data_IF_246163846274
#
_entry.id   IF_246163846274
#
_cell.length_a   1.000
_cell.length_b   1.000
_cell.length_c   1.000
_cell.angle_alpha   90.00
_cell.angle_beta   90.00
_cell.angle_gamma   90.00
#
_symmetry.space_group_name_H-M   'P 1'
#
loop_
_entity.id
_entity.type
_entity.pdbx_description
1 polymer ?
#
# COMPACT_ATOMS: atom_id res chain seq x y z
N UNK A 1 2.77 -4.61 23.81
CA UNK A 1 2.78 -3.18 24.30
C UNK A 1 3.56 -3.39 26.05
N UNK A 2 4.90 -2.22 26.20
CA UNK A 2 5.31 -2.79 27.47
C UNK A 2 4.11 -1.35 28.37
N UNK A 3 3.89 -1.84 29.76
CA UNK A 3 2.69 -1.23 30.48
C UNK A 3 3.98 0.38 31.23
N UNK A 4 4.93 0.73 30.84
CA UNK A 4 5.63 2.01 31.03
C UNK A 4 5.32 3.02 30.10
N UNK A 5 5.39 2.67 28.91
CA UNK A 5 4.58 3.84 27.91
C UNK A 5 3.08 4.02 28.29
N UNK A 6 2.40 3.05 28.72
CA UNK A 6 0.89 3.62 29.41
C UNK A 6 1.27 4.49 30.33
N UNK A 7 1.94 4.16 31.11
CA UNK A 7 1.90 5.45 32.17
C UNK A 7 3.07 7.02 32.26
N UNK A 8 3.36 6.95 31.34
CA UNK A 8 4.27 8.00 31.27
C UNK A 8 3.51 9.17 30.06
N UNK A 9 2.39 8.97 29.56
CA UNK A 9 1.24 9.46 28.70
C UNK A 9 2.16 9.53 27.58
N UNK A 10 2.50 8.86 26.94
CA UNK A 10 3.33 8.54 25.15
C UNK A 10 1.93 8.29 24.50
N UNK A 11 1.43 8.96 24.04
CA UNK A 11 0.84 8.93 22.83
C UNK A 11 1.06 7.73 22.14
N UNK A 12 0.24 6.09 21.43
CA UNK A 12 0.92 5.34 21.18
C UNK A 12 0.97 5.80 19.58
N UNK A 13 0.43 6.62 19.60
CA UNK A 13 0.05 7.12 17.37
C UNK A 13 1.34 8.00 16.97
N UNK A 14 2.75 8.45 17.73
CA UNK A 14 3.42 8.87 17.12
C UNK A 14 4.92 8.19 17.06
N UNK A 15 4.63 7.78 15.62
CA UNK A 15 6.11 6.75 15.73
C UNK A 15 7.30 7.87 15.47
N UNK A 16 8.37 6.85 15.80
CA UNK A 16 9.62 7.49 16.36
C UNK A 16 10.31 7.89 15.08
N UNK A 17 10.92 9.15 15.01
CA UNK A 17 11.66 9.00 13.57
C UNK A 17 13.25 9.50 14.42
N UNK A 18 14.06 8.96 12.71
CA UNK A 18 15.33 9.03 13.33
C UNK A 18 16.30 9.17 11.85
N UNK A 19 17.28 9.50 12.06
CA UNK A 19 18.12 9.30 10.42
C UNK A 19 18.44 7.97 10.10
N UNK A 20 18.31 8.18 8.65
CA UNK A 20 18.71 7.06 7.70
C UNK A 20 19.42 6.85 7.78
N UNK A 21 20.68 6.06 8.43
CA UNK A 21 21.81 6.17 7.88
C UNK A 21 22.90 5.13 6.42
N UNK A 22 23.13 5.36 5.93
CA UNK A 22 23.53 4.29 4.34
C UNK A 22 22.59 4.27 3.54
N UNK A 23 21.12 5.38 3.47
CA UNK A 23 20.45 5.61 2.48
C UNK A 23 21.21 6.40 1.18
N UNK A 24 20.47 5.77 0.19
CA UNK A 24 20.28 6.29 -1.21
C UNK A 24 19.36 6.22 -1.75
N UNK A 25 18.52 7.29 -2.44
CA UNK A 25 17.63 7.88 -2.78
C UNK A 25 17.50 7.52 -4.01
N UNK A 26 18.25 7.44 -5.21
CA UNK A 26 18.55 6.48 -6.03
C UNK A 26 17.92 5.46 -6.19
N UNK A 27 18.40 4.59 -5.20
CA UNK A 27 17.86 3.30 -5.34
C UNK A 27 16.66 2.80 -5.08
N UNK A 28 15.76 3.93 -4.50
CA UNK A 28 14.31 3.16 -4.00
C UNK A 28 13.22 4.20 -4.99
N UNK A 29 11.85 3.44 -5.07
CA UNK A 29 10.61 4.23 -5.39
C UNK A 29 10.20 5.26 -4.87
N UNK A 30 10.64 6.18 -5.30
CA UNK A 30 9.96 7.33 -4.39
C UNK A 30 8.50 8.06 -5.09
N UNK A 31 7.86 9.08 -4.34
CA UNK A 31 7.01 9.47 -4.73
C UNK A 31 7.67 11.05 -3.73
N UNK A 32 6.99 12.29 -4.77
CA UNK A 32 7.91 13.74 -4.18
C UNK A 32 6.27 14.71 -4.36
N UNK A 33 6.74 15.42 -3.12
CA UNK A 33 5.66 16.71 -3.63
C UNK A 33 6.27 17.77 -2.44
N UNK A 34 5.91 18.79 -2.78
CA UNK A 34 6.40 19.63 -2.56
C UNK A 34 8.30 19.87 -1.59
N UNK A 35 9.11 19.05 -2.13
CA UNK A 35 10.48 19.35 -2.23
C UNK A 35 10.60 18.39 -1.27
N UNK A 36 9.94 17.30 -1.06
CA UNK A 36 10.19 16.12 0.11
C UNK A 36 9.40 14.77 -0.38
N UNK A 37 10.52 14.23 -0.72
CA UNK A 37 10.55 12.59 -1.50
C UNK A 37 10.21 11.69 -0.42
N UNK A 38 9.28 10.43 -0.53
CA UNK A 38 8.91 9.19 0.53
C UNK A 38 9.14 7.85 -0.30
N UNK A 39 9.71 7.06 0.22
CA UNK A 39 9.51 5.66 0.31
C UNK A 39 9.81 4.64 1.27
N UNK A 40 10.06 3.69 0.91
CA UNK A 40 9.95 2.75 2.22
C UNK A 40 11.75 2.16 2.24
N UNK A 41 11.80 1.93 3.67
CA UNK A 41 12.76 1.00 4.12
C UNK A 41 12.98 -0.15 4.42
N UNK A 42 13.45 -1.24 4.57
CA UNK A 42 13.25 -2.31 4.96
C UNK A 42 14.50 -2.67 6.18
N UNK A 43 13.88 -3.28 7.34
CA UNK A 43 14.85 -4.33 8.48
C UNK A 43 14.34 -5.55 8.40
N UNK A 44 15.22 -6.18 7.93
CA UNK A 44 15.32 -8.04 8.31
C UNK A 44 14.64 -8.49 9.52
N UNK A 45 13.49 -9.17 9.48
CA UNK A 45 13.49 -9.47 10.93
C UNK A 45 14.12 -11.31 11.00
N UNK A 46 14.78 -11.67 10.16
CA UNK A 46 15.42 -12.83 9.89
C UNK A 46 14.71 -14.25 10.05
N UNK A 47 13.37 -13.98 9.63
CA UNK A 47 12.15 -15.46 9.90
C UNK A 47 11.34 -14.96 7.98
N UNK A 48 12.06 -14.56 7.13
CA UNK A 48 11.25 -14.19 6.04
C UNK A 48 10.40 -13.07 5.79
N UNK A 49 9.95 -12.45 7.18
CA UNK A 49 9.40 -10.76 7.19
C UNK A 49 10.71 -10.16 7.12
N UNK A 50 9.88 -8.78 6.97
CA UNK A 50 11.14 -6.97 6.90
C UNK A 50 9.91 -6.35 7.86
N UNK A 51 10.27 -5.64 8.89
CA UNK A 51 9.27 -4.40 9.37
C UNK A 51 9.98 -3.72 8.38
N UNK A 52 8.61 -2.93 7.76
CA UNK A 52 8.45 -1.71 7.06
C UNK A 52 8.41 -0.05 7.60
N UNK A 53 8.92 0.50 7.01
CA UNK A 53 10.00 1.98 7.37
C UNK A 53 9.36 3.08 6.57
N UNK A 54 8.93 3.99 7.03
CA UNK A 54 8.70 5.07 5.83
C UNK A 54 9.73 6.13 5.85
N UNK A 55 10.30 5.92 4.64
CA UNK A 55 11.70 6.95 4.48
C UNK A 55 10.78 8.45 3.90
N UNK A 56 12.08 9.55 4.54
CA UNK A 56 11.07 10.74 4.22
C UNK A 56 12.79 11.69 4.35
N UNK A 57 12.69 12.26 2.93
CA UNK A 57 13.85 13.11 2.29
C UNK A 57 13.37 13.97 1.83
N UNK A 58 13.63 15.26 2.61
CA UNK A 58 13.55 16.32 2.38
C UNK A 58 14.48 17.16 1.19
N UNK A 59 14.28 17.47 0.14
CA UNK A 59 15.27 17.67 -1.10
C UNK A 59 16.30 18.97 -0.77
N UNK A 60 15.40 19.87 0.22
CA UNK A 60 16.28 21.34 0.83
C UNK A 60 17.19 20.61 2.34
N UNK A 61 17.27 19.51 2.29
CA UNK A 61 17.94 18.97 3.39
C UNK A 61 19.28 17.52 3.05
N UNK A 62 20.34 17.66 3.00
CA UNK A 62 21.25 16.48 2.75
C UNK A 62 20.87 15.58 4.01
N UNK A 63 19.92 15.24 4.40
CA UNK A 63 19.21 14.29 5.27
C UNK A 63 18.20 13.76 5.03
N UNK A 64 17.95 12.01 4.87
CA UNK A 64 17.09 11.53 5.06
C UNK A 64 16.66 10.79 6.60
N UNK A 65 15.47 11.03 6.94
CA UNK A 65 14.75 10.40 7.94
C UNK A 65 13.91 8.76 7.66
N UNK A 66 14.06 7.91 8.66
CA UNK A 66 13.19 7.15 8.54
C UNK A 66 12.62 7.04 10.09
N UNK A 67 11.06 6.51 10.25
CA UNK A 67 10.50 5.88 11.02
C UNK A 67 9.32 4.82 10.58
N UNK A 68 9.62 4.23 11.79
CA UNK A 68 8.88 2.68 11.83
C UNK A 68 7.53 3.09 11.49
N UNK A 69 6.51 1.87 11.03
CA UNK A 69 5.14 1.40 10.87
C UNK A 69 4.53 0.77 11.71
N UNK A 70 5.30 -0.13 11.93
CA UNK A 70 5.02 -0.70 12.81
C UNK A 70 4.12 -2.36 12.29
N UNK A 71 4.68 -2.32 11.35
CA UNK A 71 4.18 -3.32 10.31
C UNK A 71 5.30 -3.77 9.75
N UNK A 72 5.36 -5.26 9.73
CA UNK A 72 5.83 -6.09 9.03
C UNK A 72 4.97 -6.60 8.32
N UNK A 73 6.09 -7.19 6.56
CA UNK A 73 5.42 -7.97 5.76
C UNK A 73 6.06 -8.94 5.00
N UNK A 74 5.65 -10.20 5.01
CA UNK A 74 6.24 -11.18 3.80
C UNK A 74 7.32 -10.37 3.09
N UNK A 75 8.34 -11.34 2.80
CA UNK A 75 10.02 -10.54 1.83
C UNK A 75 9.36 -10.52 0.65
N UNK A 76 8.46 -11.51 0.31
CA UNK A 76 8.05 -11.57 -1.31
C UNK A 76 6.56 -10.79 -1.55
N UNK A 77 6.34 -9.94 -0.66
CA UNK A 77 5.17 -8.73 -0.70
C UNK A 77 5.55 -7.49 -0.55
N UNK A 78 7.30 -7.50 -0.66
CA UNK A 78 7.62 -6.08 -0.53
C UNK A 78 7.10 -4.77 -2.12
N UNK A 79 7.23 -5.75 -2.97
CA UNK A 79 6.83 -4.99 -4.29
C UNK A 79 5.47 -5.03 -4.36
N UNK A 80 4.49 -5.30 -3.54
CA UNK A 80 3.66 -5.17 -3.62
C UNK A 80 2.59 -4.01 -2.45
N UNK A 81 3.95 -3.44 -1.73
CA UNK A 81 3.11 -2.18 -1.02
C UNK A 81 3.08 -1.08 -2.14
N UNK A 82 2.04 0.04 -1.64
CA UNK A 82 2.15 1.21 -2.41
C UNK A 82 1.87 2.47 -1.58
N UNK A 83 2.95 3.59 -1.88
CA UNK A 83 2.86 4.36 -1.23
C UNK A 83 2.08 5.51 -2.16
N UNK A 84 1.19 6.61 -1.69
CA UNK A 84 0.44 8.04 -2.48
C UNK A 84 0.73 9.19 -1.38
N UNK A 85 0.87 10.28 -2.06
CA UNK A 85 0.71 11.41 -1.84
C UNK A 85 -0.86 11.96 -1.77
N UNK A 86 -0.91 12.07 0.07
CA UNK A 86 -2.17 12.35 -0.46
C UNK A 86 -2.50 14.00 -0.20
N UNK A 87 -1.83 14.76 0.81
CA UNK A 87 -1.57 15.81 0.97
C UNK A 87 -0.17 16.59 0.91
N UNK A 88 0.42 17.92 0.08
CA UNK A 88 1.82 18.23 0.07
C UNK A 88 1.26 19.79 0.25
N UNK A 89 2.21 19.89 1.89
CA UNK A 89 1.83 21.89 1.86
C UNK A 89 3.41 22.11 2.41
N UNK A 90 3.73 23.42 2.82
CA UNK A 90 4.56 23.73 3.27
C UNK A 90 4.85 23.50 4.33
N UNK A 91 4.14 22.99 5.19
CA UNK A 91 3.87 22.43 7.11
C UNK A 91 3.49 21.00 6.88
N UNK A 92 2.46 20.67 6.55
CA UNK A 92 1.87 18.81 6.96
C UNK A 92 1.86 18.73 5.82
N UNK A 93 2.20 17.54 5.79
CA UNK A 93 2.38 16.68 4.26
C UNK A 93 1.44 15.26 5.06
N UNK A 94 0.87 14.44 3.55
CA UNK A 94 -0.27 13.05 4.18
C UNK A 94 -0.12 12.41 3.50
N UNK A 95 0.49 11.09 3.80
CA UNK A 95 0.72 9.90 2.92
C UNK A 95 -0.13 9.10 3.07
N UNK A 96 -0.56 8.12 2.17
CA UNK A 96 -1.10 6.55 2.15
C UNK A 96 -0.16 5.56 1.84
N UNK A 97 -0.33 4.57 2.93
CA UNK A 97 0.48 3.30 2.50
C UNK A 97 -0.49 2.54 2.15
N UNK A 98 -0.45 1.55 1.45
CA UNK A 98 -1.34 0.39 0.71
C UNK A 98 -0.32 -0.85 2.05
N UNK A 99 -0.78 -2.03 3.10
CA UNK A 99 -0.38 -3.17 3.28
C UNK A 99 -1.02 -4.66 3.06
N UNK A 100 -0.82 -5.20 2.40
CA UNK A 100 -1.26 -6.89 1.92
C UNK A 100 -1.13 -7.04 3.43
N UNK A 101 -2.68 -7.45 3.60
CA UNK A 101 -2.88 -8.83 4.68
C UNK A 101 -3.07 -9.79 4.61
N UNK A 102 -1.37 -10.71 5.01
CA UNK A 102 -1.24 -12.13 4.83
C UNK A 102 -2.59 -13.14 5.28
N UNK A 103 -2.87 -13.85 5.12
CA UNK A 103 -3.88 -15.31 5.15
C UNK A 103 -3.53 -16.19 4.54
N UNK A 104 -4.22 -17.38 4.92
CA UNK A 104 -4.59 -19.12 4.24
C UNK A 104 -5.55 -19.30 3.25
N UNK A 105 -5.57 -19.02 2.24
CA UNK A 105 -6.67 -19.55 1.03
C UNK A 105 -7.42 -20.64 1.29
N UNK A 106 -8.55 -20.97 0.47
CA UNK A 106 -9.53 -22.05 0.76
C UNK A 106 -8.44 -23.61 0.70
N UNK A 107 -7.46 -23.38 -0.29
CA UNK A 107 -6.82 -24.59 -0.59
C UNK A 107 -5.22 -25.07 0.38
N UNK A 108 -5.53 -23.55 1.31
CA UNK A 108 -4.05 -24.10 2.31
C UNK A 108 -2.78 -23.27 1.79
N UNK A 109 -3.25 -22.47 0.63
CA UNK A 109 -2.20 -21.51 -0.10
C UNK A 109 -1.62 -20.38 0.86
N UNK A 110 -0.99 -20.10 0.81
CA UNK A 110 -0.32 -18.39 1.13
C UNK A 110 -1.08 -17.46 0.12
N UNK A 111 -2.04 -16.55 1.13
CA UNK A 111 -2.59 -15.52 -0.27
C UNK A 111 -2.99 -14.34 0.59
N UNK A 112 -2.92 -13.34 0.07
CA UNK A 112 -3.56 -11.82 0.43
C UNK A 112 -4.66 -11.60 0.27
N UNK A 113 -5.61 -11.84 1.64
CA UNK A 113 -6.68 -12.01 1.87
C UNK A 113 -7.74 -10.18 1.87
N UNK A 114 -6.94 -9.48 2.48
CA UNK A 114 -7.41 -8.42 2.68
C UNK A 114 -5.83 -7.27 2.38
N UNK A 115 -6.68 -6.13 2.04
CA UNK A 115 -5.64 -4.53 2.27
C UNK A 115 -5.49 -3.94 3.62
N UNK A 116 -5.09 -3.10 4.18
CA UNK A 116 -4.50 -2.08 4.97
C UNK A 116 -4.47 -0.93 4.23
N UNK A 117 -5.10 0.60 4.10
CA UNK A 117 -4.80 1.62 3.76
C UNK A 117 -4.25 2.47 5.32
N UNK A 118 -3.24 2.46 5.51
CA UNK A 118 -2.60 3.76 6.49
C UNK A 118 -2.24 4.83 6.39
N UNK A 119 -3.01 6.26 6.83
CA UNK A 119 -2.61 7.45 6.69
C UNK A 119 -1.77 7.56 7.85
N UNK A 120 -0.27 8.48 7.27
CA UNK A 120 0.16 9.46 8.10
C UNK A 120 0.34 10.88 7.91
N UNK A 121 0.67 11.51 9.02
CA UNK A 121 0.58 13.39 8.96
C UNK A 121 2.07 13.16 8.73
N UNK A 122 2.35 14.16 8.29
CA UNK A 122 4.27 14.43 8.55
C UNK A 122 4.48 15.88 8.63
N UNK A 123 4.89 16.40 10.01
CA UNK A 123 4.84 17.83 10.16
C UNK A 123 6.31 18.20 9.68
N UNK A 124 6.30 18.80 8.79
CA UNK A 124 7.46 19.14 8.06
C UNK A 124 8.70 19.90 9.70
N UNK A 125 9.64 19.93 9.14
CA UNK A 125 10.60 20.42 10.05
C UNK A 125 11.77 20.79 9.89
N UNK A 126 12.81 22.00 10.33
CA UNK A 126 14.05 22.05 10.01
C UNK A 126 15.08 21.63 11.25
N UNK A 127 14.49 20.46 11.94
CA UNK A 127 15.54 19.82 12.63
C UNK A 127 15.36 18.10 11.80
N UNK A 128 13.84 17.93 12.30
CA UNK A 128 13.59 16.75 12.01
C UNK A 128 11.66 16.29 12.02
N UNK A 129 11.18 15.99 11.16
CA UNK A 129 10.36 15.75 10.31
C UNK A 129 9.61 14.95 12.43
N UNK A 130 8.41 15.29 12.56
CA UNK A 130 7.51 14.70 13.35
C UNK A 130 6.32 13.88 12.74
N UNK A 131 6.54 12.85 12.44
CA UNK A 131 5.15 11.53 12.50
C UNK A 131 4.00 11.39 13.27
N UNK A 132 2.87 11.48 12.57
CA UNK A 132 1.66 10.61 13.29
C UNK A 132 0.99 9.88 12.42
N UNK A 133 0.70 8.48 13.29
CA UNK A 133 -0.28 8.19 12.36
C UNK A 133 -1.89 8.50 12.61
N UNK A 134 -2.53 8.92 11.38
CA UNK A 134 -3.63 9.17 11.77
C UNK A 134 -5.15 8.41 11.50
N UNK A 135 -4.97 7.37 10.82
CA UNK A 135 -6.09 6.35 10.17
C UNK A 135 -5.65 4.93 9.96
N UNK A 136 -6.15 4.06 9.94
CA UNK A 136 -6.55 2.60 9.76
C UNK A 136 -7.56 2.14 9.01
N UNK A 137 -7.58 2.00 8.04
CA UNK A 137 -9.22 1.46 7.12
C UNK A 137 -8.45 -0.05 6.03
N UNK A 138 -9.34 -1.27 6.44
CA UNK A 138 -9.48 -2.40 6.25
C UNK A 138 -10.04 -1.81 4.44
N UNK A 139 -9.75 -2.70 3.94
CA UNK A 139 -10.27 -2.92 2.33
C UNK A 139 -10.13 -4.73 2.04
N UNK A 140 -11.53 -5.23 1.60
CA UNK A 140 -11.65 -6.03 1.89
C UNK A 140 -13.35 -6.14 0.95
N UNK A 141 -13.83 -7.17 0.73
CA UNK A 141 -14.75 -7.25 -0.27
C UNK A 141 -15.93 -6.95 0.48
N UNK A 142 -16.32 -7.05 1.34
CA UNK A 142 -17.35 -6.36 2.22
C UNK A 142 -16.80 -5.81 3.67
N UNK A 143 -17.33 -5.01 4.37
CA UNK A 143 -16.98 -4.25 5.10
C UNK A 143 -17.16 -5.32 6.28
N UNK A 144 -18.47 -6.10 6.37
CA UNK A 144 -18.41 -7.04 7.65
C UNK A 144 -17.11 -8.39 7.46
N UNK A 145 -16.07 -7.92 8.40
CA UNK A 145 -15.52 -8.94 8.50
C UNK A 145 -15.61 -10.80 8.47
N UNK A 146 -16.53 -11.03 8.79
CA UNK A 146 -17.00 -12.14 8.99
C UNK A 146 -18.26 -12.42 7.40
N UNK A 147 -18.59 -11.67 6.85
CA UNK A 147 -19.08 -12.30 5.39
C UNK A 147 -18.42 -13.21 4.60
N UNK A 148 -19.14 -14.28 4.15
CA UNK A 148 -18.98 -15.17 3.14
C UNK A 148 -18.09 -14.56 2.00
N UNK A 149 -18.49 -13.62 1.59
CA UNK A 149 -18.40 -12.58 1.04
C UNK A 149 -16.60 -12.32 0.81
N UNK A 150 -16.05 -12.39 2.08
CA UNK A 150 -14.93 -12.59 2.31
C UNK A 150 -13.78 -13.28 1.68
N UNK A 151 -14.15 -14.93 1.75
CA UNK A 151 -13.61 -15.84 2.42
C UNK A 151 -13.10 -15.71 0.99
N UNK A 152 -11.80 -16.84 0.50
CA UNK A 152 -10.87 -17.14 -0.49
C UNK A 152 -10.70 -16.03 -1.54
N UNK A 153 -10.82 -14.42 -0.98
CA UNK A 153 -10.14 -13.41 -1.69
C UNK A 153 -8.56 -13.39 -1.57
N UNK A 154 -7.91 -13.45 -2.60
CA UNK A 154 -6.31 -12.91 -3.27
C UNK A 154 -6.31 -12.06 -3.59
N UNK A 155 -6.04 -10.64 -3.56
CA UNK A 155 -5.65 -9.55 -3.58
C UNK A 155 -4.01 -9.99 -4.51
N UNK A 156 -3.69 -8.92 -5.50
CA UNK A 156 -2.68 -8.60 -5.93
C UNK A 156 -2.30 -7.57 -6.58
N UNK A 157 -1.06 -6.76 -6.27
CA UNK A 157 -0.38 -5.54 -6.87
C UNK A 157 -1.53 -4.76 -6.53
N UNK A 158 -1.38 -4.16 -5.52
CA UNK A 158 -2.34 -2.99 -5.12
C UNK A 158 -1.76 -2.19 -5.34
N UNK A 159 -2.24 -0.97 -5.79
CA UNK A 159 -2.30 0.70 -6.07
C UNK A 159 -3.05 1.65 -5.43
N UNK A 160 -2.56 2.43 -4.78
CA UNK A 160 -3.97 4.11 -4.62
C UNK A 160 -3.36 5.21 -5.38
N UNK A 161 -4.63 5.70 -5.39
CA UNK A 161 -4.02 7.27 -5.80
C UNK A 161 -4.96 8.12 -5.41
N UNK A 162 -4.66 9.47 -5.20
CA UNK A 162 -5.02 10.36 -4.86
C UNK A 162 -6.42 11.28 -6.03
N UNK A 163 -7.39 11.51 -5.61
CA UNK A 163 -8.23 11.83 -6.90
C UNK A 163 -8.40 13.59 -6.14
N UNK A 164 -8.96 14.57 -7.47
CA UNK A 164 -8.61 15.86 -7.16
C UNK A 164 -9.70 16.55 -5.97
N UNK A 165 -10.63 15.50 -5.86
CA UNK A 165 -11.93 16.09 -4.71
C UNK A 165 -10.50 15.91 -3.41
N UNK A 166 -9.66 15.39 -3.32
CA UNK A 166 -8.59 14.73 -2.16
C UNK A 166 -9.25 13.21 -1.55
N UNK A 167 -10.42 12.00 -2.53
CA UNK A 167 -10.41 11.24 -2.04
C UNK A 167 -9.39 10.32 -2.31
N UNK A 168 -9.20 8.95 -2.28
CA UNK A 168 -8.40 7.76 -2.81
C UNK A 168 -8.85 6.57 -3.19
N UNK A 169 -8.19 6.42 -4.59
CA UNK A 169 -9.19 5.18 -5.05
C UNK A 169 -7.72 3.88 -5.02
N UNK A 170 -8.23 2.81 -4.50
CA UNK A 170 -7.08 2.06 -4.22
C UNK A 170 -7.50 0.94 -5.04
N UNK A 171 -6.85 0.17 -6.10
CA UNK A 171 -7.12 -0.55 -7.18
C UNK A 171 -6.29 -2.16 -6.82
N UNK A 172 -6.91 -3.12 -6.95
CA UNK A 172 -6.08 -4.12 -7.05
C UNK A 172 -7.10 -5.35 -8.23
N UNK A 173 -5.54 -6.68 -8.38
CA UNK A 173 -6.35 -7.86 -8.42
C UNK A 173 -6.79 -8.51 -7.58
N UNK A 174 -7.72 -9.01 -7.72
CA UNK A 174 -8.35 -10.46 -7.09
C UNK A 174 -8.37 -11.12 -7.71
N UNK A 175 -7.57 -12.30 -7.59
CA UNK A 175 -7.42 -13.57 -8.51
C UNK A 175 -8.29 -14.73 -8.12
N UNK A 176 -8.97 -14.66 -7.18
CA UNK A 176 -10.42 -14.93 -7.34
C UNK A 176 -11.49 -14.92 -8.25
N UNK A 177 -11.56 -14.24 -8.22
CA UNK A 177 -13.16 -13.60 -9.28
C UNK A 177 -12.29 -13.74 -10.55
N UNK A 178 -11.08 -13.30 -10.93
CA UNK A 178 -10.45 -12.97 -12.06
C UNK A 178 -10.98 -11.59 -12.39
N UNK A 179 -10.82 -10.49 -11.64
CA UNK A 179 -10.96 -8.77 -12.05
C UNK A 179 -10.21 -8.31 -11.10
N UNK A 180 -9.87 -7.20 -12.14
CA UNK A 180 -9.68 -6.02 -11.54
C UNK A 180 -10.36 -5.31 -10.30
N UNK A 181 -10.50 -4.74 -9.37
CA UNK A 181 -11.33 -4.48 -8.42
C UNK A 181 -10.98 -2.98 -7.60
N UNK A 182 -11.60 -2.68 -7.42
CA UNK A 182 -11.50 -0.95 -6.33
C UNK A 182 -12.06 -1.22 -5.32
N UNK A 183 -11.49 0.12 -4.32
CA UNK A 183 -12.20 0.68 -3.28
C UNK A 183 -11.74 2.22 -3.20
N UNK A 184 -13.11 2.81 -2.83
CA UNK A 184 -13.08 3.93 -3.47
C UNK A 184 -13.03 4.52 -1.40
N UNK A 185 -11.80 5.71 -1.05
CA UNK A 185 -12.19 6.26 0.39
C UNK A 185 -12.14 7.57 0.08
N UNK A 186 -13.53 7.37 0.93
CA UNK A 186 -13.85 9.50 0.76
C UNK A 186 -13.17 10.11 1.94
N UNK A 187 -12.19 11.65 1.66
CA UNK A 187 -11.60 11.67 2.68
C UNK A 187 -12.61 12.41 3.92
N UNK A 188 -12.21 12.67 4.85
CA UNK A 188 -12.69 13.25 5.85
C UNK A 188 -12.02 14.18 6.88
N UNK A 189 -12.48 14.51 7.97
CA UNK A 189 -11.47 15.72 8.70
C UNK A 189 -10.32 15.22 9.29
N UNK A 190 -9.91 15.76 9.41
CA UNK A 190 -8.16 15.46 10.15
C UNK A 190 -7.53 14.47 9.05
N UNK A 191 -7.21 14.22 7.78
CA UNK A 191 -7.11 12.90 6.93
C UNK A 191 -7.25 11.93 6.84
N UNK A 192 -9.02 11.59 8.06
CA UNK A 192 -9.57 10.08 7.83
C UNK A 192 -10.19 9.62 6.95
N UNK A 193 -10.13 8.34 6.82
CA UNK A 193 -11.00 8.18 5.55
C UNK A 193 -12.36 7.37 5.60
N UNK A 194 -13.05 7.18 5.09
CA UNK A 194 -14.15 6.32 4.87
C UNK A 194 -13.99 5.91 4.02
N UNK A 195 -13.97 4.02 3.72
CA UNK A 195 -14.66 3.32 2.92
C UNK A 195 -15.78 3.15 2.12
N UNK A 196 -16.49 3.72 0.96
CA UNK A 196 -17.21 4.09 0.48
C UNK A 196 -18.41 2.26 0.17
N UNK A 197 -19.14 2.50 1.29
CA UNK A 197 -19.85 1.54 0.62
C UNK A 197 -20.78 1.49 0.15
N UNK A 198 -21.55 0.11 -0.88
CA UNK A 198 -22.57 -0.48 -1.78
C UNK A 198 -23.43 -1.26 -1.28
N UNK A 199 -24.14 -1.62 -1.59
CA UNK A 199 -25.51 -2.76 -1.72
C UNK A 199 -24.98 -3.87 -0.90
N UNK A 200 -25.91 -4.23 0.24
CA UNK A 200 -25.38 -5.17 0.90
C UNK A 200 -23.80 -5.23 1.77
N UNK A 201 -23.53 -3.88 1.73
CA UNK A 201 -22.21 -4.01 2.51
C UNK A 201 -21.00 -4.07 1.93
N UNK A 202 -21.30 -4.12 0.40
CA UNK A 202 -19.98 -4.03 -0.49
C UNK A 202 -19.26 -3.07 -0.47
N UNK A 203 -17.83 -3.29 -0.05
CA UNK A 203 -17.34 -2.30 -0.19
C UNK A 203 -16.11 -2.01 -1.78
N UNK A 204 -16.32 -3.48 -2.04
CA UNK A 204 -15.46 -3.19 -3.64
C UNK A 204 -16.27 -3.18 -4.55
N UNK A 205 -15.69 -2.87 -5.95
CA UNK A 205 -16.25 -2.49 -7.26
C UNK A 205 -15.36 -3.07 -8.12
N UNK A 206 -16.22 -4.10 -8.79
CA UNK A 206 -15.32 -4.73 -9.93
C UNK A 206 -15.52 -3.41 -11.11
N UNK A 207 -14.22 -3.46 -11.81
CA UNK A 207 -13.63 -2.83 -13.01
C UNK A 207 -14.13 -3.48 -14.11
N UNK A 208 -12.67 -4.41 -14.27
CA UNK A 208 -12.78 -5.33 -15.17
C UNK A 208 -12.67 -6.91 -15.19
N UNK A 209 -13.12 -7.93 -15.91
CA UNK A 209 -12.62 -9.18 -15.98
C UNK A 209 -11.12 -9.19 -16.54
N UNK A 210 -10.19 -10.21 -16.14
CA UNK A 210 -8.89 -10.06 -16.70
C UNK A 210 -8.75 -11.82 -16.95
N UNK A 211 -8.20 -12.29 -18.01
CA UNK A 211 -7.65 -13.67 -17.96
C UNK A 211 -6.10 -14.22 -17.75
N UNK A 212 -5.47 -13.17 -17.69
CA UNK A 212 -4.17 -13.16 -16.70
C UNK A 212 -4.13 -11.82 -15.76
N UNK A 213 -3.50 -11.94 -14.36
CA UNK A 213 -2.92 -10.47 -13.81
C UNK A 213 -1.98 -9.97 -15.23
N UNK A 214 -2.80 -8.52 -15.24
CA UNK A 214 -1.81 -7.65 -16.38
C UNK A 214 -0.58 -6.63 -15.57
N UNK A 215 -0.11 -5.76 -16.10
CA UNK A 215 0.30 -4.58 -15.36
C UNK A 215 -0.54 -3.49 -15.48
N UNK A 216 -0.08 -2.72 -14.64
CA UNK A 216 -1.01 -1.72 -14.05
C UNK A 216 -0.07 -0.41 -13.27
N UNK A 217 -0.90 0.88 -14.17
CA UNK A 217 -0.47 1.98 -13.28
C UNK A 217 -1.42 2.69 -12.89
N UNK A 218 -1.62 3.50 -12.01
CA UNK A 218 -2.57 4.20 -11.48
C UNK A 218 -2.15 6.01 -11.28
N UNK A 219 -2.75 6.49 -12.26
CA UNK A 219 -2.18 8.44 -11.51
C UNK A 219 -3.21 8.94 -12.00
N UNK A 220 -3.26 9.39 -10.57
CA UNK A 220 -4.89 10.20 -10.28
C UNK A 220 -5.93 9.86 -10.47
N UNK A 221 -7.10 10.16 -11.44
CA UNK A 221 -8.16 9.36 -11.94
C UNK A 221 -8.00 8.93 -13.71
N UNK A 222 -6.44 8.62 -14.06
CA UNK A 222 -6.07 7.92 -15.09
C UNK A 222 -5.50 6.30 -14.80
N UNK A 223 -6.22 5.51 -15.32
CA UNK A 223 -5.91 4.16 -15.02
C UNK A 223 -5.15 3.46 -16.74
N UNK A 224 -3.64 2.96 -16.76
CA UNK A 224 -3.38 2.20 -17.56
C UNK A 224 -3.43 0.60 -17.36
N UNK A 225 -3.94 -0.14 -17.94
CA UNK A 225 -3.61 -1.56 -18.02
C UNK A 225 -3.32 -2.52 -18.98
N UNK A 226 -2.75 -2.95 -19.19
CA UNK A 226 -1.69 -3.64 -19.52
C UNK A 226 -2.09 -5.28 -19.97
N UNK A 227 -2.18 -6.27 -20.31
CA UNK A 227 -2.44 -7.58 -20.35
C UNK A 227 -2.02 -8.30 -21.66
N UNK A 228 -0.97 -9.29 -21.58
CA UNK A 228 -0.65 -10.12 -22.52
C UNK A 228 -1.87 -10.88 -22.65
N UNK A 229 -2.21 -11.14 -24.34
CA UNK A 229 -2.63 -11.66 -25.01
C UNK A 229 -2.74 -13.78 -24.66
N UNK A 230 -3.85 -14.16 -23.98
CA UNK A 230 -3.04 -16.01 -23.90
C UNK A 230 -2.44 -16.55 -25.16
N UNK A 231 -3.13 -16.18 -26.53
CA UNK A 231 -2.77 -16.39 -27.49
C UNK A 231 -1.38 -16.68 -28.13
N UNK A 232 -0.53 -15.43 -27.43
CA UNK A 232 0.77 -15.16 -27.78
C UNK A 232 1.36 -15.76 -26.67
N UNK A 233 1.12 -16.18 -25.52
CA UNK A 233 1.60 -17.08 -24.66
C UNK A 233 1.94 -18.64 -25.37
N UNK A 234 0.61 -19.28 -25.65
CA UNK A 234 0.76 -20.48 -26.08
C UNK A 234 1.44 -20.73 -27.55
N UNK A 235 1.75 -19.67 -28.25
CA UNK A 235 2.72 -19.94 -29.01
C UNK A 235 4.14 -19.57 -28.86
N UNK A 236 4.58 -19.00 -27.66
CA UNK A 236 6.06 -18.91 -27.12
C UNK A 236 6.52 -19.94 -26.47
N UNK A 237 5.27 -20.95 -25.84
CA UNK A 237 5.77 -22.13 -25.13
C UNK A 237 6.09 -23.17 -26.16
N UNK A 238 5.30 -22.97 -27.11
CA UNK A 238 5.32 -23.97 -28.18
C UNK A 238 6.61 -23.34 -29.03
N UNK A 239 7.05 -22.55 -29.43
CA UNK A 239 8.52 -22.28 -30.33
C UNK A 239 9.63 -22.69 -28.83
N UNK A 240 9.89 -22.27 -27.72
CA UNK A 240 10.37 -22.76 -26.89
C UNK A 240 10.51 -24.58 -26.43
N UNK A 241 10.29 -25.39 -26.89
CA UNK A 241 9.60 -26.88 -26.98
C UNK A 241 10.37 -27.37 -28.36
N UNK A 242 10.47 -26.67 -29.45
CA UNK A 242 11.20 -26.97 -31.13
C UNK A 242 12.62 -26.46 -30.45
N UNK A 243 12.70 -25.54 -30.28
CA UNK A 243 14.18 -25.08 -30.11
C UNK A 243 15.35 -26.04 -29.18
N UNK A 244 14.59 -27.14 -28.65
CA UNK A 244 14.88 -27.84 -27.50
C UNK A 244 14.99 -29.16 -27.77
N UNK A 245 15.21 -29.44 -29.04
CA UNK A 245 15.35 -30.82 -30.24
C UNK A 245 16.44 -30.73 -30.79
#
# INVERSE_FOLDING_TARGET
>A
MSILRRLLGINSNIPEVKEAIGFNPAKVGLIEGNGVAYGFSYQDNGNGSSKVKLLISPLYQSKTYECNTDISVANELKDQLSLTLIEDSAEIDKVGIIFPEEGIGEEGEKCVKGLSFHTYGIKQSVNTPSVEHLDKRKLQKNIDNNSLANVGNSYFQPRAAKVDNGDVIVIAHNLKDQTLVSWYLKSGKSGKFKVLDGKQHFTERKLLKFDNPGQLALNGNTMLYAQVSKRITKSLSANKKRDSI
#
